data_IF_301322704208
#
_entry.id   IF_301322704208
#
_cell.length_a   1.000
_cell.length_b   1.000
_cell.length_c   1.000
_cell.angle_alpha   90.00
_cell.angle_beta   90.00
_cell.angle_gamma   90.00
#
_symmetry.space_group_name_H-M   'P 1'
#
loop_
_entity.id
_entity.type
_entity.pdbx_description
1 polymer ?
#
# COMPACT_ATOMS: atom_id res chain seq x y z
N UNK A 1 16.01 6.91 -24.51
CA UNK A 1 17.16 6.30 -22.77
C UNK A 1 16.31 6.37 -22.16
N UNK A 2 16.06 4.27 -21.78
CA UNK A 2 14.70 4.17 -21.01
C UNK A 2 15.26 4.16 -19.38
N UNK A 3 14.50 4.73 -18.70
CA UNK A 3 14.93 4.62 -17.01
C UNK A 3 14.86 3.37 -16.79
N UNK A 4 15.71 2.50 -15.99
CA UNK A 4 15.85 1.48 -15.27
C UNK A 4 15.15 2.12 -14.17
N UNK A 5 13.77 0.72 -13.54
CA UNK A 5 13.37 0.35 -12.10
C UNK A 5 14.63 1.01 -11.34
N UNK A 6 14.95 2.18 -10.79
CA UNK A 6 16.04 1.76 -9.54
C UNK A 6 15.16 0.73 -8.33
N UNK A 7 15.94 -0.25 -8.17
CA UNK A 7 15.72 -1.13 -7.17
C UNK A 7 14.90 -1.13 -6.15
N UNK A 8 15.53 0.24 -6.07
CA UNK A 8 15.18 0.77 -4.02
C UNK A 8 13.73 1.56 -3.92
N UNK A 9 13.35 1.72 -5.13
CA UNK A 9 12.10 2.25 -5.07
C UNK A 9 11.30 1.58 -5.02
N UNK A 10 10.08 2.30 -4.76
CA UNK A 10 8.80 1.41 -4.03
C UNK A 10 7.88 1.11 -5.30
N UNK A 11 7.61 0.13 -5.45
CA UNK A 11 6.77 -0.44 -6.92
C UNK A 11 5.89 -0.80 -6.65
N UNK A 12 5.33 -0.87 -5.16
CA UNK A 12 3.54 -1.34 -4.70
C UNK A 12 3.11 -0.50 -3.52
N UNK A 13 2.09 0.02 -4.04
CA UNK A 13 0.66 0.27 -3.04
C UNK A 13 0.39 -0.32 -2.14
N UNK A 14 0.21 -0.34 -0.89
CA UNK A 14 -1.15 -1.48 -0.12
C UNK A 14 -2.15 0.32 0.44
N UNK A 15 -3.77 -0.07 0.09
CA UNK A 15 -4.66 0.76 0.23
C UNK A 15 -5.44 0.05 0.90
N UNK A 16 -5.77 0.74 2.18
CA UNK A 16 -6.33 0.09 2.80
C UNK A 16 -7.46 1.39 3.61
N UNK A 17 -9.03 0.79 3.24
CA UNK A 17 -9.80 1.63 3.76
C UNK A 17 -10.28 1.42 5.59
N UNK A 18 -10.53 2.81 5.96
CA UNK A 18 -10.27 2.78 7.57
C UNK A 18 -11.64 3.14 8.03
N UNK A 19 -12.80 3.42 7.14
CA UNK A 19 -13.71 4.33 7.61
C UNK A 19 -14.28 3.16 8.48
N UNK A 20 -14.24 2.22 8.88
CA UNK A 20 -14.82 0.68 10.00
C UNK A 20 -14.09 1.72 11.35
N UNK A 21 -12.99 2.38 11.38
CA UNK A 21 -12.56 2.27 12.60
C UNK A 21 -12.17 4.18 13.07
N UNK A 22 -12.29 4.94 11.62
CA UNK A 22 -12.66 6.32 12.01
C UNK A 22 -13.94 6.76 11.63
N UNK A 23 -14.63 6.36 11.09
CA UNK A 23 -16.02 6.87 11.01
C UNK A 23 -16.21 7.33 9.59
N UNK A 24 -14.78 7.79 8.86
CA UNK A 24 -14.69 8.81 7.66
C UNK A 24 -14.63 7.56 6.53
N UNK A 25 -15.24 8.16 6.08
CA UNK A 25 -15.61 7.43 4.67
C UNK A 25 -14.34 7.72 3.00
N UNK A 26 -14.10 8.72 3.66
CA UNK A 26 -13.67 9.20 2.42
C UNK A 26 -11.61 9.10 3.22
N UNK A 27 -11.76 8.37 4.49
CA UNK A 27 -10.68 8.27 4.60
C UNK A 27 -9.60 6.80 4.60
N UNK A 28 -8.56 6.85 3.97
CA UNK A 28 -8.03 5.98 3.35
C UNK A 28 -6.22 5.93 3.76
N UNK A 29 -5.49 4.78 4.19
CA UNK A 29 -4.38 4.09 4.75
C UNK A 29 -3.29 3.96 3.41
N UNK A 30 -2.11 4.66 2.76
CA UNK A 30 -1.57 4.64 1.47
C UNK A 30 -0.17 4.36 2.39
N UNK A 31 0.29 2.77 2.04
CA UNK A 31 1.49 2.58 2.31
C UNK A 31 2.59 2.02 1.15
N UNK A 32 3.64 2.18 1.09
CA UNK A 32 4.61 1.87 -0.03
C UNK A 32 5.20 0.82 0.17
N UNK A 33 5.97 0.37 -0.72
CA UNK A 33 7.09 -0.89 -0.84
C UNK A 33 7.35 -1.50 -1.98
N UNK A 34 8.65 -1.64 -1.90
CA UNK A 34 9.94 -2.17 -3.18
C UNK A 34 9.19 -3.37 -3.37
N UNK A 35 8.21 -3.83 -2.76
CA UNK A 35 7.61 -5.62 -2.48
C UNK A 35 6.15 -5.54 -1.89
N UNK A 36 5.60 -6.02 -2.44
CA UNK A 36 4.20 -6.42 -1.99
C UNK A 36 4.21 -6.73 -0.38
N UNK A 37 5.17 -7.53 0.08
CA UNK A 37 5.25 -7.99 1.57
C UNK A 37 5.63 -6.68 2.39
N UNK A 38 6.79 -6.19 1.25
CA UNK A 38 6.66 -4.68 2.40
C UNK A 38 5.78 -3.36 2.50
N UNK A 39 5.03 -3.75 0.94
CA UNK A 39 4.05 -2.25 1.26
C UNK A 39 3.02 -3.02 2.46
N UNK A 40 2.79 -3.99 2.51
CA UNK A 40 1.84 -4.78 3.63
C UNK A 40 2.07 -4.73 4.83
N UNK A 41 3.49 -5.13 4.97
CA UNK A 41 4.17 -5.36 6.52
C UNK A 41 4.32 -3.67 6.90
N UNK A 42 4.31 -2.42 6.42
CA UNK A 42 4.46 -0.82 6.16
C UNK A 42 3.17 -0.71 6.75
N UNK A 43 2.03 -1.36 6.01
CA UNK A 43 0.63 -0.74 6.96
C UNK A 43 -0.11 -1.49 7.61
N UNK A 44 0.44 -2.77 8.11
CA UNK A 44 0.06 -3.55 9.13
C UNK A 44 0.93 -2.52 10.71
N UNK A 45 2.09 -2.10 10.31
CA UNK A 45 2.53 -1.44 11.43
C UNK A 45 2.06 -0.02 11.56
N UNK A 46 1.79 0.52 10.76
CA UNK A 46 0.78 1.92 10.74
C UNK A 46 -0.29 1.53 11.29
N UNK A 47 -1.07 0.59 10.99
CA UNK A 47 -2.33 0.22 11.66
C UNK A 47 -2.37 0.38 13.37
N UNK A 48 -1.07 -0.90 13.54
CA UNK A 48 -1.14 -0.82 14.60
C UNK A 48 -0.43 0.30 15.43
N UNK A 49 0.22 1.00 15.25
CA UNK A 49 1.07 2.05 15.74
C UNK A 49 0.42 3.07 15.81
N UNK A 50 -0.28 3.76 14.72
CA UNK A 50 -0.84 4.98 14.45
C UNK A 50 -2.81 4.72 14.79
N UNK A 51 -3.34 4.02 14.55
CA UNK A 51 -4.47 3.33 15.06
C UNK A 51 -5.07 2.49 16.22
N UNK A 52 -3.63 1.93 16.71
CA UNK A 52 -4.16 1.18 17.77
C UNK A 52 -4.62 -0.20 17.57
N UNK A 53 -4.74 -0.22 16.23
CA UNK A 53 -5.91 -1.56 16.13
C UNK A 53 -5.52 -2.84 16.11
N UNK A 54 -6.15 -3.70 17.02
CA UNK A 54 -5.70 -5.12 17.47
C UNK A 54 -4.88 -6.65 16.34
N UNK A 55 -3.99 -7.00 16.57
CA UNK A 55 -4.11 -8.06 14.97
C UNK A 55 -5.19 -8.52 14.52
N UNK A 56 -6.03 -8.95 15.50
CA UNK A 56 -7.82 -9.40 14.48
C UNK A 56 -8.18 -8.14 13.90
N UNK A 57 -8.07 -7.17 14.04
CA UNK A 57 -9.09 -6.25 13.65
C UNK A 57 -7.46 -5.82 11.91
N UNK A 58 -6.53 -5.88 12.68
CA UNK A 58 -5.32 -5.40 10.84
C UNK A 58 -5.76 -6.56 10.14
N UNK A 59 -6.05 -8.07 10.86
CA UNK A 59 -6.02 -8.91 10.41
C UNK A 59 -7.55 -8.69 8.78
N UNK A 60 -8.57 -8.29 9.39
CA UNK A 60 -9.74 -7.86 8.62
C UNK A 60 -9.47 -6.71 7.59
N UNK A 61 -9.04 -6.27 8.10
CA UNK A 61 -8.29 -4.43 7.30
C UNK A 61 -7.66 -4.69 6.07
N UNK A 62 -6.68 -6.05 6.66
CA UNK A 62 -5.76 -6.28 5.50
C UNK A 62 -6.31 -7.28 4.44
N UNK A 63 -7.50 -7.59 4.98
CA UNK A 63 -8.26 -8.80 3.72
C UNK A 63 -8.81 -8.01 2.90
N UNK A 64 -9.40 -6.61 2.96
CA UNK A 64 -9.63 -5.56 1.83
C UNK A 64 -8.98 -4.80 1.28
N UNK A 65 -8.26 -4.72 1.91
CA UNK A 65 -6.82 -3.93 1.66
C UNK A 65 -6.71 -4.53 -0.07
N UNK A 66 -6.55 -3.35 -0.99
CA UNK A 66 -5.97 -3.28 -2.20
C UNK A 66 -4.34 -3.15 -2.35
N UNK A 67 -3.72 -3.75 -3.11
CA UNK A 67 -2.57 -3.76 -3.52
C UNK A 67 -2.49 -3.47 -5.27
N UNK A 68 -1.95 -2.17 -5.12
CA UNK A 68 -1.41 -1.70 -6.66
C UNK A 68 -0.04 -1.55 -6.97
N UNK A 69 0.30 -1.88 -8.57
CA UNK A 69 1.71 -1.47 -8.67
C UNK A 69 1.36 0.00 -8.87
N UNK A 70 2.73 0.72 -8.55
CA UNK A 70 3.12 1.87 -8.57
C UNK A 70 3.20 1.86 -10.34
N UNK A 71 2.35 2.56 -10.96
CA UNK A 71 2.79 2.30 -12.72
C UNK A 71 3.30 3.37 -13.04
N UNK A 72 4.48 2.93 -13.95
CA UNK A 72 5.54 4.04 -13.59
C UNK A 72 5.41 5.15 -15.14
N UNK A 73 5.08 6.38 -13.80
CA UNK A 73 3.81 7.91 -14.79
C UNK A 73 5.18 8.18 -15.61
N UNK A 74 6.19 7.87 -16.40
CA UNK A 74 6.92 8.01 -17.44
C UNK A 74 8.16 6.68 -18.16
N UNK A 75 7.87 5.82 -17.95
CA UNK A 75 8.24 4.62 -18.26
C UNK A 75 7.34 4.45 -19.38
N UNK A 76 7.99 4.45 -20.95
CA UNK A 76 7.98 4.48 -22.20
C UNK A 76 7.42 2.88 -22.00
N UNK A 77 5.49 2.69 -22.40
CA UNK A 77 5.36 1.80 -22.96
C UNK A 77 5.40 0.84 -23.68
N UNK A 78 6.41 0.15 -22.84
CA UNK A 78 7.08 -0.52 -23.97
C UNK A 78 5.64 -1.66 -24.89
N UNK A 79 5.04 -1.08 -25.37
CA UNK A 79 4.36 -2.00 -26.82
C UNK A 79 5.96 -2.38 -27.54
N UNK A 80 6.04 -3.45 -28.01
CA UNK A 80 6.18 -3.92 -28.89
C UNK A 80 7.53 -5.32 -28.06
#
# INVERSE_FOLDING_TARGET
>A
MVQEIRSNQPQYICIILVDSITGNQEEEIMTFGISIDEAKNQAEQLLASTYGCQPVQIGELMQQARIEPIAQWCAPSNHQ
#
